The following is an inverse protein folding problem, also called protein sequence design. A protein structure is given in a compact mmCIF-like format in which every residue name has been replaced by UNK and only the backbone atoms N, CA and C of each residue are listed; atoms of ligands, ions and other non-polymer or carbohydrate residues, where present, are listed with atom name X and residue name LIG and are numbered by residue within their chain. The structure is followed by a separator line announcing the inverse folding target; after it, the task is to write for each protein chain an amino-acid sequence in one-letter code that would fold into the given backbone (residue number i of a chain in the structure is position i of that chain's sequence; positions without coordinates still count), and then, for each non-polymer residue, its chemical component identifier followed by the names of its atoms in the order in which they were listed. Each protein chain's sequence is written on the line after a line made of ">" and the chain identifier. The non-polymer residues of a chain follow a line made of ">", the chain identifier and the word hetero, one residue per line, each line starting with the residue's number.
data_IF_182556983293
#
_entry.id   IF_182556983293
#
_cell.length_a   1.000
_cell.length_b   1.000
_cell.length_c   1.000
_cell.angle_alpha   90.00
_cell.angle_beta   90.00
_cell.angle_gamma   90.00
#
_symmetry.space_group_name_H-M   'P 1'
#
loop_
_entity.id
_entity.type
_entity.pdbx_description
1 polymer ?
#
# COMPACT_ATOMS: atom_id res chain seq x y z
N UNK A 1 14.73 -8.09 10.28
CA UNK A 1 13.53 -7.50 10.13
C UNK A 1 13.03 -8.31 9.37
N UNK A 2 13.15 -8.81 8.33
CA UNK A 2 12.26 -9.36 7.04
C UNK A 2 11.59 -10.75 7.65
N UNK A 3 12.69 -11.62 8.49
CA UNK A 3 12.11 -12.84 9.08
C UNK A 3 11.22 -12.40 9.87
N UNK A 4 10.50 -11.20 10.72
CA UNK A 4 9.34 -10.98 11.30
C UNK A 4 8.38 -10.69 10.99
N UNK A 5 8.49 -10.11 9.78
CA UNK A 5 7.51 -9.82 8.75
C UNK A 5 6.55 -10.80 7.66
N UNK A 6 7.66 -11.88 7.63
CA UNK A 6 7.15 -13.21 6.97
C UNK A 6 6.53 -14.49 8.28
N UNK A 7 6.22 -13.85 9.41
CA UNK A 7 6.10 -14.46 10.56
C UNK A 7 4.67 -13.58 11.04
N UNK A 8 4.68 -12.58 10.37
CA UNK A 8 3.58 -11.95 11.33
C UNK A 8 2.24 -11.89 10.37
N UNK A 9 1.01 -11.85 10.87
CA UNK A 9 -0.33 -11.63 9.91
C UNK A 9 -0.77 -10.46 9.52
N UNK A 10 -0.03 -9.27 10.26
CA UNK A 10 -0.83 -8.14 10.40
C UNK A 10 0.79 -6.87 10.49
N UNK A 11 0.00 -5.81 9.66
CA UNK A 11 0.92 -5.09 9.91
C UNK A 11 0.65 -3.56 9.91
N UNK A 12 1.31 -2.86 11.06
CA UNK A 12 1.19 -1.72 11.52
C UNK A 12 1.84 -1.02 11.59
N UNK A 13 1.33 0.25 10.41
CA UNK A 13 2.28 1.62 10.25
C UNK A 13 2.40 2.81 11.05
N UNK A 14 1.04 2.68 12.31
CA UNK A 14 1.43 3.51 12.86
C UNK A 14 1.68 5.27 12.77
N UNK A 15 0.54 5.25 11.89
CA UNK A 15 0.32 6.66 11.48
C UNK A 15 -0.58 7.48 11.75
N UNK A 16 -0.37 8.11 12.83
CA UNK A 16 -1.43 9.28 13.44
C UNK A 16 -2.19 10.33 12.76
N UNK A 17 -3.22 10.17 12.50
CA UNK A 17 -3.82 11.79 11.79
C UNK A 17 -3.67 12.70 12.99
N UNK A 18 -3.80 12.89 13.66
CA UNK A 18 -3.81 13.65 14.98
C UNK A 18 -2.38 14.29 15.01
N UNK A 19 -1.33 13.88 14.53
CA UNK A 19 0.31 13.92 14.35
C UNK A 19 0.52 15.04 13.05
N UNK A 20 0.87 16.33 13.45
CA UNK A 20 1.06 17.07 12.01
C UNK A 20 2.43 16.02 11.29
N UNK A 21 3.06 15.74 11.76
CA UNK A 21 4.47 15.31 11.29
C UNK A 21 3.82 14.17 10.10
N UNK A 22 2.48 13.36 9.97
CA UNK A 22 2.99 12.74 9.51
C UNK A 22 1.43 12.80 8.35
N UNK A 23 0.74 14.10 8.35
CA UNK A 23 0.58 14.50 7.34
C UNK A 23 1.18 14.65 5.95
N UNK A 24 2.39 14.59 5.75
CA UNK A 24 2.88 14.59 4.43
C UNK A 24 2.43 13.38 3.55
N UNK A 25 2.21 12.10 4.69
CA UNK A 25 1.74 11.02 4.15
C UNK A 25 0.72 10.35 3.71
N UNK A 26 -0.33 11.84 3.48
CA UNK A 26 -1.36 12.24 3.15
C UNK A 26 -1.56 12.05 1.50
N UNK A 27 -0.54 13.12 1.50
CA UNK A 27 -0.44 14.15 0.15
C UNK A 27 0.97 14.05 -0.64
N UNK A 28 2.42 13.91 -0.01
CA UNK A 28 3.35 13.61 -0.79
C UNK A 28 4.69 13.12 -0.45
N UNK A 29 4.22 12.89 0.23
CA UNK A 29 5.19 11.75 1.09
C UNK A 29 4.69 9.96 0.77
N UNK A 30 5.46 8.72 0.58
CA UNK A 30 5.45 7.73 0.92
C UNK A 30 6.24 7.10 1.85
N UNK A 31 5.56 6.38 3.00
CA UNK A 31 6.01 5.51 3.98
C UNK A 31 6.74 4.60 3.18
N UNK A 32 8.14 4.22 3.52
CA UNK A 32 8.90 3.04 3.10
C UNK A 32 7.80 1.73 3.79
N UNK A 33 7.30 1.63 5.00
CA UNK A 33 6.26 0.29 5.05
C UNK A 33 5.21 0.19 4.04
N UNK A 34 4.64 1.21 3.70
CA UNK A 34 4.35 0.12 2.12
C UNK A 34 4.37 -0.57 1.64
N UNK A 35 5.47 -0.11 1.19
CA UNK A 35 6.48 -0.57 0.72
C UNK A 35 6.54 -2.50 0.99
N UNK A 36 6.75 -2.70 2.59
CA UNK A 36 6.43 -4.34 2.71
C UNK A 36 5.19 -4.46 2.75
N UNK A 37 4.48 -3.90 2.52
CA UNK A 37 3.00 -4.45 2.50
C UNK A 37 2.80 -4.83 1.17
N UNK A 38 2.75 -4.49 0.17
CA UNK A 38 2.93 -4.88 -0.85
C UNK A 38 3.48 -5.84 -0.61
N UNK A 39 4.90 -6.20 -0.59
CA UNK A 39 6.06 -7.34 -0.83
C UNK A 39 5.51 -8.36 0.22
N UNK A 40 5.44 -8.40 0.95
CA UNK A 40 4.73 -9.69 2.22
C UNK A 40 3.41 -9.85 2.00
N UNK A 41 2.62 -8.98 1.65
CA UNK A 41 1.48 -8.85 1.48
C UNK A 41 0.37 -9.85 2.99
N UNK A 42 0.93 -8.35 3.76
CA UNK A 42 0.71 -8.59 5.16
C UNK A 42 -0.52 -7.50 4.96
N UNK A 43 -1.48 -7.86 6.20
CA UNK A 43 -2.61 -7.20 5.98
C UNK A 43 -2.27 -5.52 7.17
N UNK A 44 -2.53 -4.82 6.37
CA UNK A 44 -2.20 -3.34 6.91
C UNK A 44 -3.26 -3.10 8.02
N UNK A 45 -3.22 -2.85 8.90
CA UNK A 45 -3.90 -2.01 10.12
C UNK A 45 -3.74 -0.74 10.14
N UNK A 46 -4.63 0.37 9.39
CA UNK A 46 -4.45 1.50 9.19
C UNK A 46 -6.01 2.48 9.40
N UNK A 47 -5.18 3.85 9.72
CA UNK A 47 -6.03 4.91 9.77
C UNK A 47 -6.96 4.93 8.62
N UNK A 48 -7.96 5.35 8.21
CA UNK A 48 -8.35 5.61 6.60
C UNK A 48 -8.22 6.80 6.26
N UNK A 49 -7.55 7.85 6.96
CA UNK A 49 -6.84 9.41 6.54
C UNK A 49 -5.58 8.98 5.41
N UNK A 50 -5.12 7.55 5.90
CA UNK A 50 -3.68 7.34 5.08
C UNK A 50 -3.94 6.51 4.47
N UNK A 51 -5.31 5.57 4.51
CA UNK A 51 -5.59 4.50 3.55
C UNK A 51 -5.67 4.40 2.20
N UNK A 52 -6.24 5.34 1.71
CA UNK A 52 -6.85 5.81 0.32
C UNK A 52 -5.30 6.28 -0.56
N UNK A 53 -4.33 6.80 0.01
CA UNK A 53 -3.21 7.43 -0.82
C UNK A 53 -2.13 6.35 -1.54
N UNK A 54 -2.67 4.82 -0.17
CA UNK A 54 -2.01 3.98 -0.81
C UNK A 54 -2.29 2.61 -1.66
N UNK A 55 -4.40 3.31 -1.80
CA UNK A 55 -4.80 1.79 -2.36
C UNK A 55 -5.47 0.96 -1.65
N UNK A 56 -5.58 1.12 -0.14
CA UNK A 56 -5.97 0.25 0.79
C UNK A 56 -7.30 0.46 0.90
N UNK A 57 -8.55 -0.32 1.19
CA UNK A 57 -9.64 -0.24 1.44
C UNK A 57 -10.61 -1.17 2.22
N UNK A 58 -11.41 -1.34 2.41
CA UNK A 58 -11.86 -2.45 3.80
C UNK A 58 -11.92 -3.50 3.10
N UNK A 59 -11.70 -3.82 1.57
CA UNK A 59 -11.38 -5.01 1.22
C UNK A 59 -9.83 -5.46 1.33
N UNK A 60 -8.88 -5.15 1.65
CA UNK A 60 -7.88 -5.51 1.08
C UNK A 60 -6.83 -4.66 2.64
N UNK A 61 -7.29 -4.33 3.65
CA UNK A 61 -7.11 -3.40 4.83
C UNK A 61 -8.04 -3.52 6.16
N UNK A 62 -7.51 -3.78 7.31
CA UNK A 62 -8.10 -2.84 8.36
C UNK A 62 -8.34 -1.76 8.20
N UNK A 63 -9.47 -1.16 8.22
CA UNK A 63 -9.18 0.12 8.50
C UNK A 63 -9.90 0.41 9.55
N UNK A 64 -9.58 1.93 10.12
CA UNK A 64 -10.26 2.44 11.49
C UNK A 64 -10.37 3.63 11.27
N UNK A 65 -11.64 4.62 11.78
CA UNK A 65 -11.86 5.98 11.56
C UNK A 65 -11.96 6.37 12.80
N UNK A 66 -13.11 6.20 13.69
CA UNK A 66 -13.46 6.78 14.94
C UNK A 66 -12.63 6.13 16.35
N UNK A 67 -12.61 4.65 15.85
CA UNK A 67 -11.91 3.68 16.87
C UNK A 67 -10.52 4.24 16.69
N UNK A 68 -10.26 3.82 17.99
CA UNK A 68 -8.84 3.73 18.21
C UNK A 68 -8.09 2.34 17.52
N UNK A 69 -6.73 2.65 17.52
CA UNK A 69 -6.15 1.55 17.10
C UNK A 69 -6.25 0.04 17.72
N UNK A 70 -6.63 0.24 18.86
CA UNK A 70 -6.52 -0.76 19.86
C UNK A 70 -8.10 -1.70 19.69
N UNK A 71 -9.11 -0.74 19.38
CA UNK A 71 -10.28 -1.39 18.93
C UNK A 71 -10.21 -2.21 17.36
N UNK A 72 -9.11 -1.67 16.61
CA UNK A 72 -8.88 -1.89 15.09
C UNK A 72 -8.37 -3.61 14.88
N UNK A 73 -7.25 -3.52 16.30
CA UNK A 73 -6.74 -4.78 16.64
C UNK A 73 -7.30 -5.80 17.10
N UNK A 74 -8.18 -5.57 17.97
CA UNK A 74 -9.30 -6.51 18.74
C UNK A 74 -10.40 -7.29 17.22
N UNK A 75 -10.43 -6.37 16.51
CA UNK A 75 -11.18 -6.59 15.20
C UNK A 75 -9.91 -7.53 14.54
N UNK A 76 -8.79 -7.69 14.40
CA UNK A 76 -7.88 -8.41 13.83
C UNK A 76 -7.97 -9.79 14.24
N UNK A 77 -7.97 -9.67 15.86
CA UNK A 77 -7.96 -10.44 16.29
C UNK A 77 -8.92 -11.69 16.20
N UNK A 78 -10.12 -11.48 15.79
CA UNK A 78 -11.00 -11.67 15.79
C UNK A 78 -11.56 -12.41 14.35
N UNK A 79 -11.01 -11.95 13.65
CA UNK A 79 -11.28 -12.20 11.85
C UNK A 79 -10.73 -13.70 11.68
N UNK A 80 -12.11 -14.07 11.27
CA UNK A 80 -11.47 -15.88 10.57
C UNK A 80 -10.62 -16.11 10.01
N UNK A 81 -10.05 -16.79 9.58
CA UNK A 81 -9.16 -17.12 8.64
C UNK A 81 -10.27 -17.19 6.88
N UNK A 82 -11.30 -17.44 6.82
CA UNK A 82 -12.04 -17.13 5.30
C UNK A 82 -11.76 -15.46 4.99
N UNK A 83 -11.76 -14.08 5.94
CA UNK A 83 -11.54 -13.58 6.08
C UNK A 83 -10.95 -13.20 5.90
N UNK A 84 -9.38 -13.20 6.42
CA UNK A 84 -8.01 -12.96 6.88
C UNK A 84 -7.57 -13.57 5.18
N UNK A 85 -8.22 -14.17 4.28
CA UNK A 85 -7.64 -15.07 2.90
C UNK A 85 -8.47 -14.46 1.89
N UNK A 86 -9.54 -13.64 2.37
CA UNK A 86 -10.40 -12.72 1.39
C UNK A 86 -9.41 -11.08 1.01
N UNK A 87 -8.93 -10.82 2.26
CA UNK A 87 -8.23 -10.08 2.60
C UNK A 87 -6.68 -9.66 1.75
N UNK A 88 -6.49 -10.70 2.19
CA UNK A 88 -5.17 -11.03 1.53
C UNK A 88 -4.85 -11.20 -0.02
N UNK A 89 -5.66 -11.64 -0.64
CA UNK A 89 -6.29 -12.11 -2.09
C UNK A 89 -6.46 -10.17 -2.87
N UNK A 90 -6.91 -9.63 -2.21
CA UNK A 90 -7.38 -8.69 -2.32
C UNK A 90 -6.00 -7.66 -2.53
N UNK A 91 -5.30 -7.67 -1.48
CA UNK A 91 -4.10 -7.41 -1.64
C UNK A 91 -2.94 -7.77 -2.39
N UNK A 92 -3.14 -9.23 -2.47
CA UNK A 92 -2.18 -9.42 -3.73
C UNK A 92 -2.26 -8.69 -5.03
N UNK A 93 -3.85 -8.80 -4.95
CA UNK A 93 -4.24 -8.44 -5.96
C UNK A 93 -3.84 -6.19 -6.89
N UNK A 94 -3.90 -6.18 -5.89
CA UNK A 94 -3.85 -4.69 -5.53
C UNK A 94 -1.83 -4.58 -5.89
N UNK A 95 -1.17 -5.68 -5.11
CA UNK A 95 -0.33 -5.26 -5.40
C UNK A 95 0.16 -5.37 -6.92
N UNK A 96 -0.25 -6.64 -7.62
CA UNK A 96 -0.34 -6.81 -8.82
C UNK A 96 -0.83 -5.66 -10.02
N UNK A 97 -2.13 -4.58 -9.35
CA UNK A 97 -2.13 -3.80 -9.98
C UNK A 97 -1.23 -2.83 -10.10
N UNK A 98 -0.35 -2.28 -8.92
CA UNK A 98 0.62 -1.34 -8.67
C UNK A 98 1.35 -1.33 -9.88
N UNK A 99 2.16 -2.95 -9.63
CA UNK A 99 2.88 -3.78 -10.76
C UNK A 99 2.53 -3.08 -12.20
N UNK A 100 1.74 -3.57 -12.58
CA UNK A 100 0.97 -3.26 -13.97
C UNK A 100 0.91 -1.68 -14.42
N UNK A 101 0.75 -1.22 -13.48
CA UNK A 101 0.61 0.33 -13.19
C UNK A 101 2.20 1.05 -14.03
N UNK A 102 2.60 0.79 -13.06
CA UNK A 102 4.17 0.93 -12.87
C UNK A 102 4.82 0.91 -14.29
N UNK A 103 4.43 -0.42 -14.36
CA UNK A 103 4.97 -0.76 -15.75
C UNK A 103 4.85 -0.15 -17.01
N UNK A 104 3.35 0.18 -17.04
CA UNK A 104 2.91 0.75 -17.92
C UNK A 104 3.34 2.42 -17.86
N UNK A 105 3.26 3.06 -17.04
CA UNK A 105 4.01 4.03 -16.55
C UNK A 105 5.53 4.27 -17.12
N UNK A 106 6.16 3.52 -16.62
CA UNK A 106 7.86 3.87 -17.28
C UNK A 106 7.88 3.27 -19.24
N UNK A 107 6.68 2.27 -19.17
CA UNK A 107 6.94 2.53 -21.06
C UNK A 107 6.28 3.68 -21.55
N UNK A 108 5.73 4.20 -20.91
CA UNK A 108 5.23 5.53 -21.58
C UNK A 108 6.41 6.78 -21.72
N UNK A 109 6.83 7.25 -20.65
CA UNK A 109 7.65 7.97 -20.28
C UNK A 109 9.23 7.33 -20.79
N UNK A 110 9.33 6.29 -21.64
CA UNK A 110 10.22 5.84 -22.18
C UNK A 110 10.14 5.96 -23.34
N UNK A 111 9.09 6.06 -24.15
CA UNK A 111 8.72 5.72 -25.62
C UNK A 111 8.15 8.28 -25.61
N UNK A 112 8.30 8.37 -24.10
CA UNK A 112 8.22 10.02 -24.50
C UNK A 112 9.45 10.57 -24.21
N UNK A 113 10.62 9.62 -23.70
CA UNK A 113 11.77 10.61 -24.03
C UNK A 113 12.74 9.70 -25.21
N UNK A 114 11.97 8.99 -25.87
CA UNK A 114 12.86 8.14 -27.32
C UNK A 114 13.13 9.45 -27.97
N UNK A 115 13.98 10.17 -28.52
CA UNK A 115 14.70 10.35 -29.41
C UNK A 115 13.67 10.02 -30.84
N UNK A 116 13.30 9.36 -31.24
CA UNK A 116 12.46 8.95 -32.57
C UNK A 116 12.88 9.60 -33.73
N UNK A 117 13.14 9.88 -33.03
CA UNK A 117 13.90 10.38 -33.90
C UNK A 117 13.87 10.58 -34.26
N UNK A 118 14.60 10.56 -35.03
CA UNK A 118 15.11 10.65 -35.21
C UNK A 118 15.11 11.46 -35.96
N UNK A 119 15.26 11.47 -35.58
CA UNK A 119 15.53 11.39 -35.89
C UNK A 119 15.84 12.17 -35.52
N UNK A 120 16.09 11.83 -35.85
CA UNK A 120 17.32 12.84 -35.72
C UNK A 120 17.97 12.59 -36.18
N UNK A 121 17.51 12.74 -36.79
CA UNK A 121 18.60 13.12 -36.95
C UNK A 121 19.79 13.05 -37.01
N UNK A 122 19.59 12.89 -36.61
CA UNK A 122 21.10 13.10 -36.46
C UNK A 122 21.65 12.78 -37.42
N UNK A 123 21.67 13.24 -38.23
CA UNK A 123 21.94 13.05 -38.56
C UNK A 123 22.95 12.81 -38.97
#
# INVERSE_FOLDING_TARGET
>A
MYEAMRRADYFLPLLDPGNPAHNRYITTGVTGSAQLVYGFAKIPVIHEKFASFYGFNDRNALLYREETLGGAMLRAIRQTEEEYAGMQQALLQLGRDIDRESRSNLKRALAACSPSEPQQSRQ
#
